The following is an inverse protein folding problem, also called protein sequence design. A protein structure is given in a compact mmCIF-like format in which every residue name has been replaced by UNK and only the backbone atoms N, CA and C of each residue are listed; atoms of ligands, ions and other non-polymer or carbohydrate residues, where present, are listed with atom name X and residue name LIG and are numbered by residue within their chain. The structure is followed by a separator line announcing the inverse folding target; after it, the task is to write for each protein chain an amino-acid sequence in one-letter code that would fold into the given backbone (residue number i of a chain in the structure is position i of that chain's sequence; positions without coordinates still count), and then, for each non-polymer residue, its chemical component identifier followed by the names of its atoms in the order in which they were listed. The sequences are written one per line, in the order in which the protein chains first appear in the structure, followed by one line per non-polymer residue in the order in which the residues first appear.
data_IF_035432449292
#
_entry.id   IF_035432449292
#
_cell.length_a   1.000
_cell.length_b   1.000
_cell.length_c   1.000
_cell.angle_alpha   90.00
_cell.angle_beta   90.00
_cell.angle_gamma   90.00
#
_symmetry.space_group_name_H-M   'P 1'
#
loop_
_entity.id
_entity.type
_entity.pdbx_description
1 polymer ?
#
# COMPACT_ATOMS: atom_id res chain seq x y z
N UNK A 1 13.95 -33.50 8.30
CA UNK A 1 14.36 -34.18 8.93
C UNK A 1 15.28 -34.85 7.71
N UNK A 2 15.82 -34.32 6.66
CA UNK A 2 16.21 -34.56 5.62
C UNK A 2 17.35 -34.17 5.12
N UNK A 3 17.66 -32.86 5.40
CA UNK A 3 18.56 -31.48 5.22
C UNK A 3 19.58 -31.51 6.57
N UNK A 4 19.38 -31.36 7.66
CA UNK A 4 20.61 -32.06 8.78
C UNK A 4 21.05 -33.16 8.71
N UNK A 5 20.51 -34.48 8.38
CA UNK A 5 21.72 -35.65 7.69
C UNK A 5 22.64 -34.96 6.89
N UNK A 6 22.10 -34.36 5.44
CA UNK A 6 23.22 -34.27 4.40
C UNK A 6 24.43 -33.22 5.04
N UNK A 7 24.35 -32.46 6.36
CA UNK A 7 25.26 -31.70 6.61
C UNK A 7 26.58 -32.36 7.50
N UNK A 8 25.26 -32.94 8.52
CA UNK A 8 26.31 -34.35 8.84
C UNK A 8 27.40 -35.28 8.36
N UNK A 9 26.77 -35.65 7.28
CA UNK A 9 27.83 -36.40 6.39
C UNK A 9 28.50 -35.60 5.60
N UNK A 10 28.40 -34.60 5.07
CA UNK A 10 29.53 -33.93 4.92
C UNK A 10 30.58 -33.10 5.49
N UNK A 11 30.45 -33.22 6.99
CA UNK A 11 31.53 -32.70 7.89
C UNK A 11 32.42 -33.89 8.38
N UNK A 12 31.56 -35.01 8.25
CA UNK A 12 32.22 -36.66 8.63
C UNK A 12 33.24 -36.94 7.40
N UNK A 13 32.93 -36.38 5.97
CA UNK A 13 33.79 -36.92 4.77
C UNK A 13 35.04 -35.86 5.12
N UNK A 14 34.73 -34.66 5.78
CA UNK A 14 36.29 -33.73 5.35
C UNK A 14 37.16 -34.39 6.05
N UNK A 15 36.59 -34.79 7.32
CA UNK A 15 37.68 -35.67 8.38
C UNK A 15 38.06 -36.55 7.89
N UNK A 16 38.04 -37.77 7.10
CA UNK A 16 38.56 -38.92 6.57
C UNK A 16 39.62 -38.82 5.32
N UNK A 17 39.43 -37.26 4.56
CA UNK A 17 40.67 -36.92 3.59
C UNK A 17 41.92 -36.71 4.37
N UNK A 18 42.17 -36.53 5.89
CA UNK A 18 43.51 -36.09 6.20
C UNK A 18 44.19 -37.41 7.37
N UNK A 19 43.42 -38.43 6.66
CA UNK A 19 44.28 -39.63 7.40
C UNK A 19 45.43 -40.26 6.06
N UNK A 20 46.21 -39.50 5.89
CA UNK A 20 47.05 -39.94 5.04
C UNK A 20 48.52 -40.12 5.68
N UNK A 21 48.77 -41.42 5.95
CA UNK A 21 49.93 -41.90 6.65
C UNK A 21 50.77 -40.71 6.33
N UNK A 22 51.68 -40.20 6.78
CA UNK A 22 52.85 -39.66 6.68
C UNK A 22 54.07 -40.53 7.02
N UNK A 23 54.71 -41.91 6.22
CA UNK A 23 55.75 -42.65 6.20
C UNK A 23 56.72 -41.60 6.38
N UNK A 24 57.45 -41.86 7.89
CA UNK A 24 58.83 -41.14 8.40
C UNK A 24 59.14 -41.54 7.32
N UNK A 25 59.98 -40.51 6.61
CA UNK A 25 61.46 -40.79 5.89
C UNK A 25 62.07 -42.17 6.71
N UNK A 26 63.18 -42.30 6.34
CA UNK A 26 64.08 -43.76 7.16
C UNK A 26 64.97 -42.01 7.50
N UNK A 27 64.84 -42.42 8.87
CA UNK A 27 65.66 -41.24 9.43
C UNK A 27 67.40 -41.73 8.71
N UNK A 28 67.36 -40.76 7.76
CA UNK A 28 69.09 -40.64 7.98
C UNK A 28 69.83 -40.14 8.94
N UNK A 29 70.33 -40.96 9.79
CA UNK A 29 70.75 -40.32 11.08
C UNK A 29 71.71 -38.76 10.95
N UNK A 30 71.93 -38.05 11.27
CA UNK A 30 72.55 -37.33 11.13
C UNK A 30 73.41 -37.36 11.84
N UNK A 31 74.68 -37.94 11.76
CA UNK A 31 75.60 -38.22 12.96
C UNK A 31 76.09 -37.42 13.06
N UNK A 32 75.18 -36.87 14.59
CA UNK A 32 75.99 -36.12 15.57
C UNK A 32 75.15 -36.93 17.12
N UNK A 33 76.37 -36.96 17.40
CA UNK A 33 76.47 -37.66 18.71
C UNK A 33 75.42 -37.14 19.83
N UNK A 34 74.52 -37.59 20.92
CA UNK A 34 73.89 -36.82 22.04
C UNK A 34 74.26 -35.23 22.57
N UNK A 35 75.74 -35.46 22.43
CA UNK A 35 76.40 -34.37 22.77
C UNK A 35 76.48 -33.14 21.82
N UNK A 36 76.33 -33.13 20.87
CA UNK A 36 76.42 -31.99 19.55
C UNK A 36 75.19 -31.90 19.16
N UNK A 37 74.07 -31.61 19.98
CA UNK A 37 72.85 -31.64 19.27
C UNK A 37 72.79 -29.99 19.70
N UNK A 38 73.21 -28.93 19.52
CA UNK A 38 73.78 -27.22 19.72
C UNK A 38 71.86 -26.99 19.94
N UNK A 39 71.04 -27.28 19.54
CA UNK A 39 69.58 -26.72 19.86
C UNK A 39 69.16 -27.08 21.07
N UNK A 40 69.64 -26.76 22.05
CA UNK A 40 68.25 -26.51 23.29
C UNK A 40 68.76 -25.07 24.18
N UNK A 41 67.62 -24.71 23.53
CA UNK A 41 66.93 -23.30 23.96
C UNK A 41 67.09 -22.81 25.70
N UNK A 42 67.89 -22.82 26.02
CA UNK A 42 67.59 -22.17 27.48
C UNK A 42 66.45 -22.02 27.86
N UNK A 43 65.94 -22.48 29.28
CA UNK A 43 64.58 -22.28 29.48
C UNK A 43 64.30 -20.37 30.10
N UNK A 44 65.19 -19.89 29.52
CA UNK A 44 65.28 -18.46 29.98
C UNK A 44 64.62 -18.40 28.25
N UNK A 45 65.04 -18.99 27.41
CA UNK A 45 64.92 -18.26 25.98
C UNK A 45 63.50 -18.47 25.20
N UNK A 46 63.10 -20.50 25.75
CA UNK A 46 61.87 -20.49 25.77
C UNK A 46 60.49 -19.57 26.47
N UNK A 47 61.35 -18.91 27.84
CA UNK A 47 60.56 -18.01 28.98
C UNK A 47 60.11 -16.58 27.50
N UNK A 48 61.20 -15.95 27.07
CA UNK A 48 61.32 -14.75 26.30
C UNK A 48 60.37 -15.11 24.97
N UNK A 49 60.44 -16.08 24.38
CA UNK A 49 59.64 -16.66 23.41
C UNK A 49 58.36 -16.30 23.26
N UNK A 50 57.72 -17.37 24.40
CA UNK A 50 56.33 -17.42 24.79
C UNK A 50 55.80 -16.33 25.12
N UNK A 51 56.63 -15.23 26.12
CA UNK A 51 56.52 -13.61 26.01
C UNK A 51 55.96 -12.74 24.47
N UNK A 52 57.00 -13.24 24.38
CA UNK A 52 56.87 -12.28 22.59
C UNK A 52 55.76 -13.02 21.82
N UNK A 53 55.39 -14.34 21.87
CA UNK A 53 54.24 -14.92 20.95
C UNK A 53 52.95 -14.43 22.01
N UNK A 54 52.76 -14.17 23.32
CA UNK A 54 51.91 -13.69 23.85
C UNK A 54 51.46 -12.38 23.72
N UNK A 55 52.32 -11.25 23.50
CA UNK A 55 51.96 -9.71 23.14
C UNK A 55 51.75 -9.65 21.64
N UNK A 56 52.86 -10.50 20.98
CA UNK A 56 51.61 -10.64 19.39
C UNK A 56 50.43 -11.18 19.43
N UNK A 57 50.19 -12.20 19.65
CA UNK A 57 48.79 -12.93 19.96
C UNK A 57 47.90 -11.52 20.86
N UNK A 58 48.32 -10.75 21.82
CA UNK A 58 47.10 -10.02 21.83
C UNK A 58 47.15 -8.46 21.30
N UNK A 59 47.94 -8.32 20.22
CA UNK A 59 48.32 -7.35 19.25
C UNK A 59 47.69 -7.64 18.47
N UNK A 60 47.58 -9.14 17.90
CA UNK A 60 46.57 -10.06 16.90
C UNK A 60 45.04 -10.02 17.29
N UNK A 61 44.87 -9.96 18.54
CA UNK A 61 43.60 -10.33 18.65
C UNK A 61 42.63 -8.13 19.18
N UNK A 62 43.62 -7.60 19.29
CA UNK A 62 43.21 -6.07 18.83
C UNK A 62 43.15 -5.62 17.58
N UNK A 63 44.05 -6.03 16.69
CA UNK A 63 43.90 -5.97 15.15
C UNK A 63 42.38 -6.70 14.67
N UNK A 64 42.28 -8.02 15.14
CA UNK A 64 40.93 -8.23 15.04
C UNK A 64 39.54 -7.83 15.42
N UNK A 65 39.38 -7.69 16.42
CA UNK A 65 38.33 -6.68 17.17
C UNK A 65 38.13 -4.94 16.40
N UNK A 66 39.17 -4.91 15.72
CA UNK A 66 39.42 -2.95 15.61
C UNK A 66 38.72 -3.38 14.19
N UNK A 67 39.30 -5.08 13.33
CA UNK A 67 38.79 -4.89 11.70
C UNK A 67 37.54 -5.49 11.91
N UNK A 68 36.76 -5.73 12.73
CA UNK A 68 35.26 -6.52 12.87
C UNK A 68 34.80 -4.78 13.75
N UNK A 69 35.13 -4.31 13.86
CA UNK A 69 34.17 -3.10 14.34
C UNK A 69 34.34 -2.29 12.60
N UNK A 70 35.33 -1.75 12.17
CA UNK A 70 35.69 -1.26 10.99
C UNK A 70 34.58 -1.55 9.86
N UNK A 71 34.68 -3.26 9.77
CA UNK A 71 33.56 -3.94 8.46
C UNK A 71 32.52 -3.64 9.17
N UNK A 72 31.92 -4.03 10.24
CA UNK A 72 30.74 -3.40 10.91
C UNK A 72 30.06 -2.11 10.12
N UNK A 73 30.85 -1.01 10.72
CA UNK A 73 30.57 0.21 9.99
C UNK A 73 30.88 0.32 8.70
N UNK A 74 31.22 0.08 7.90
CA UNK A 74 31.39 -0.15 6.48
C UNK A 74 30.26 -1.08 6.03
N UNK A 75 29.59 -2.31 6.34
CA UNK A 75 28.16 -2.54 6.28
C UNK A 75 27.30 -1.59 6.35
N UNK A 76 27.38 -1.03 7.87
CA UNK A 76 25.92 -0.41 8.01
C UNK A 76 26.02 0.87 6.76
N UNK A 77 27.42 1.43 6.63
CA UNK A 77 27.29 2.45 5.35
C UNK A 77 26.82 2.49 4.49
N UNK A 78 27.39 1.46 3.80
CA UNK A 78 26.88 0.67 2.88
C UNK A 78 25.23 0.65 2.33
N UNK A 79 24.47 0.08 3.73
CA UNK A 79 23.25 -0.26 3.53
C UNK A 79 22.63 1.06 3.26
N UNK A 80 23.11 2.15 4.24
CA UNK A 80 23.08 3.43 4.01
C UNK A 80 22.72 4.25 2.51
N UNK A 81 24.00 3.89 1.91
CA UNK A 81 24.08 4.43 0.81
C UNK A 81 23.03 3.56 -0.12
N UNK A 82 23.33 2.58 -0.26
CA UNK A 82 22.06 1.99 -1.02
C UNK A 82 20.67 2.31 -0.87
N UNK A 83 20.58 2.74 0.20
CA UNK A 83 18.89 3.16 0.24
C UNK A 83 18.74 4.65 0.15
N UNK A 84 19.95 5.19 -0.07
CA UNK A 84 19.62 6.35 -0.31
C UNK A 84 19.65 6.56 -2.14
N UNK A 85 20.31 5.69 -2.65
CA UNK A 85 20.51 4.79 -4.00
C UNK A 85 18.98 5.24 -4.69
N UNK A 86 18.71 4.06 -3.96
CA UNK A 86 17.01 3.69 -4.32
C UNK A 86 15.76 4.87 -4.17
N UNK A 87 16.08 5.78 -3.22
CA UNK A 87 15.43 6.68 -2.76
C UNK A 87 15.98 7.89 -4.33
N UNK A 88 16.40 8.26 -4.45
CA UNK A 88 17.06 8.76 -5.52
C UNK A 88 16.69 8.51 -7.26
N UNK A 89 16.81 7.20 -7.25
CA UNK A 89 16.64 5.91 -7.90
C UNK A 89 15.17 6.74 -8.14
N UNK A 90 14.31 6.55 -7.33
CA UNK A 90 12.76 6.69 -7.24
C UNK A 90 12.04 8.05 -7.78
N UNK A 91 12.66 8.89 -7.10
CA UNK A 91 12.93 10.24 -7.61
C UNK A 91 12.56 10.75 -8.81
N UNK A 92 14.04 9.97 -9.46
CA UNK A 92 14.38 10.14 -10.66
C UNK A 92 13.11 9.16 -11.70
N UNK A 93 12.35 7.68 -11.46
CA UNK A 93 11.29 7.44 -12.00
C UNK A 93 10.06 8.74 -11.97
N UNK A 94 10.22 9.30 -10.77
CA UNK A 94 8.63 10.44 -10.59
C UNK A 94 8.69 11.48 -12.28
N UNK A 95 9.80 11.61 -12.01
CA UNK A 95 9.87 12.68 -13.47
C UNK A 95 10.30 11.86 -14.82
N UNK A 96 10.48 11.06 -15.02
CA UNK A 96 10.60 10.34 -16.10
C UNK A 96 9.85 8.92 -16.63
N UNK A 97 9.47 8.85 -15.49
CA UNK A 97 8.19 7.77 -16.26
C UNK A 97 7.08 8.06 -16.77
N UNK A 98 6.49 7.08 -17.44
CA UNK A 98 5.08 7.48 -18.64
C UNK A 98 3.83 6.73 -17.35
N UNK A 99 4.37 5.46 -16.79
CA UNK A 99 3.44 5.11 -15.99
C UNK A 99 3.42 5.59 -14.77
N UNK A 100 2.61 4.49 -14.00
CA UNK A 100 2.50 4.89 -12.32
C UNK A 100 4.13 4.55 -11.83
N UNK A 101 4.49 5.90 -11.17
CA UNK A 101 5.86 5.77 -10.31
C UNK A 101 5.99 4.87 -9.66
N UNK A 102 7.31 4.34 -8.70
CA UNK A 102 7.30 3.42 -8.24
C UNK A 102 8.25 4.37 -6.76
N UNK A 103 6.85 4.96 -5.93
CA UNK A 103 7.12 5.66 -4.98
C UNK A 103 8.06 4.64 -3.41
N UNK A 104 9.42 5.34 -3.94
CA UNK A 104 9.73 4.85 -2.59
C UNK A 104 10.73 5.59 -1.28
N UNK A 105 10.59 5.36 0.31
CA UNK A 105 11.25 6.53 0.71
C UNK A 105 12.25 5.68 2.05
N UNK A 106 13.49 5.70 2.37
CA UNK A 106 14.47 5.70 3.55
C UNK A 106 13.26 5.52 4.76
N UNK A 107 12.84 7.18 4.65
CA UNK A 107 11.99 7.07 5.82
C UNK A 107 10.45 7.33 6.22
N UNK A 108 10.56 6.00 7.53
CA UNK A 108 9.22 5.34 7.00
C UNK A 108 8.19 6.23 8.13
N UNK A 109 8.78 7.11 8.61
CA UNK A 109 8.19 8.27 9.79
C UNK A 109 7.28 8.99 9.13
N UNK A 110 5.99 9.75 9.33
CA UNK A 110 5.37 11.00 8.65
C UNK A 110 6.09 11.69 7.89
N UNK A 111 7.56 12.35 9.05
CA UNK A 111 7.60 13.71 8.50
C UNK A 111 9.09 13.23 7.40
N UNK A 112 9.04 12.06 6.99
CA UNK A 112 10.07 11.43 6.42
C UNK A 112 9.41 11.43 5.04
N UNK A 113 8.20 10.83 5.24
CA UNK A 113 7.70 10.27 3.57
C UNK A 113 7.02 11.56 3.44
N UNK A 114 6.25 12.79 4.44
CA UNK A 114 5.79 14.10 3.70
C UNK A 114 6.72 14.59 3.19
N UNK A 115 8.11 14.60 3.57
CA UNK A 115 9.35 15.59 2.84
C UNK A 115 9.70 14.93 1.43
N UNK A 116 9.66 13.40 1.70
CA UNK A 116 9.98 13.28 0.49
C UNK A 116 8.40 13.56 -0.89
N UNK A 117 7.06 12.87 -0.21
CA UNK A 117 6.53 13.73 -1.17
C UNK A 117 5.97 15.15 -1.78
N UNK A 118 6.91 16.10 -0.64
CA UNK A 118 7.47 17.67 -1.12
C UNK A 118 8.47 17.56 -2.29
N UNK A 119 9.45 16.90 -2.23
CA UNK A 119 10.27 16.84 -3.18
C UNK A 119 9.95 15.87 -4.30
N UNK A 120 9.54 15.36 -4.13
CA UNK A 120 8.67 15.09 -5.36
C UNK A 120 7.62 15.78 -6.28
N UNK A 121 7.08 16.38 -5.58
CA UNK A 121 6.03 18.06 -5.84
C UNK A 121 7.23 18.74 -6.66
N UNK A 122 7.83 19.48 -5.58
CA UNK A 122 8.88 20.26 -6.25
C UNK A 122 10.11 19.96 -7.69
N UNK A 123 10.02 18.85 -7.97
CA UNK A 123 10.75 18.34 -9.21
C UNK A 123 9.37 18.29 -10.13
N UNK A 124 8.67 18.00 -9.98
CA UNK A 124 7.16 18.53 -10.78
C UNK A 124 6.45 19.93 -11.20
N UNK A 125 7.16 20.62 -10.40
CA UNK A 125 6.61 21.80 -10.85
C UNK A 125 6.40 22.50 -12.23
N UNK A 126 7.29 22.26 -13.30
CA UNK A 126 7.01 22.75 -14.78
C UNK A 126 6.30 21.45 -15.73
N UNK A 127 5.79 20.61 -14.46
CA UNK A 127 4.83 19.27 -15.46
C UNK A 127 3.73 19.54 -15.04
N UNK A 128 3.12 19.00 -16.75
CA UNK A 128 1.54 18.60 -16.42
C UNK A 128 0.89 17.58 -15.19
N UNK A 129 2.07 17.03 -14.67
CA UNK A 129 2.19 15.48 -13.90
C UNK A 129 1.80 16.60 -11.95
N UNK A 130 1.06 15.75 -11.47
CA UNK A 130 1.14 16.30 -10.08
C UNK A 130 1.04 15.31 -8.94
N UNK A 131 1.72 15.83 -7.71
CA UNK A 131 1.40 15.14 -6.58
C UNK A 131 0.33 15.57 -5.85
N UNK A 132 -0.77 15.71 -4.89
CA UNK A 132 -1.13 16.42 -3.90
C UNK A 132 -1.97 15.61 -2.60
N UNK A 133 -1.13 16.19 -1.72
CA UNK A 133 -1.11 15.67 -0.46
C UNK A 133 -2.87 15.99 -0.18
N UNK A 134 -3.65 14.90 0.33
CA UNK A 134 -5.14 15.18 0.13
C UNK A 134 -5.39 15.10 1.92
N UNK A 135 -4.56 14.07 2.60
CA UNK A 135 -4.89 14.13 3.78
C UNK A 135 -3.24 13.55 4.75
N UNK A 136 -3.01 13.85 6.03
CA UNK A 136 -2.04 13.17 6.75
C UNK A 136 -2.40 13.16 8.21
N UNK A 137 -2.68 11.83 8.27
CA UNK A 137 -2.73 11.67 9.95
C UNK A 137 -1.51 11.31 10.80
N UNK A 138 -1.51 10.28 11.79
CA UNK A 138 0.05 9.83 12.26
C UNK A 138 0.09 8.60 12.31
N UNK A 139 -1.26 7.76 11.53
CA UNK A 139 -1.21 6.61 10.82
C UNK A 139 -1.11 6.68 9.07
N UNK A 140 -1.56 7.17 8.48
CA UNK A 140 -1.43 7.18 7.04
C UNK A 140 -1.97 8.58 6.49
N UNK A 141 -0.96 8.61 5.59
CA UNK A 141 -0.98 9.71 4.73
C UNK A 141 -1.50 9.54 3.12
N UNK A 142 -2.79 9.96 2.86
CA UNK A 142 -3.65 9.95 1.64
C UNK A 142 -3.22 10.89 0.66
N UNK A 143 -2.89 10.54 -0.68
CA UNK A 143 -2.31 11.47 -1.80
C UNK A 143 -2.99 11.53 -2.98
N UNK A 144 -2.85 12.25 -3.82
CA UNK A 144 -3.46 12.07 -5.37
C UNK A 144 -2.42 12.03 -6.44
N UNK A 145 -2.13 11.54 -7.33
CA UNK A 145 -1.52 11.68 -8.29
C UNK A 145 -2.32 11.93 -9.51
N UNK A 146 -1.76 13.23 -10.33
CA UNK A 146 -2.26 13.38 -11.83
C UNK A 146 -1.13 13.32 -12.86
N UNK A 147 -1.48 12.55 -13.76
CA UNK A 147 -1.08 12.14 -15.11
C UNK A 147 0.55 10.88 -14.91
N UNK A 148 -0.39 10.31 -13.58
CA UNK A 148 0.05 9.36 -13.89
C UNK A 148 -1.20 8.18 -13.00
N UNK A 149 -1.48 7.15 -13.56
CA UNK A 149 -2.19 6.30 -13.32
C UNK A 149 -3.23 5.34 -14.78
N UNK A 150 -3.81 4.43 -14.59
CA UNK A 150 -4.45 3.35 -15.58
C UNK A 150 -5.61 4.35 -16.55
N UNK A 151 -6.15 5.64 -15.68
CA UNK A 151 -6.78 6.61 -16.45
C UNK A 151 -6.70 7.56 -17.04
N UNK A 152 -5.76 8.31 -15.28
CA UNK A 152 -5.04 9.43 -15.17
C UNK A 152 -4.46 9.72 -14.76
N UNK A 153 -5.52 9.91 -13.56
CA UNK A 153 -5.05 10.63 -11.80
C UNK A 153 -5.35 9.13 -11.14
N UNK A 154 -4.80 8.76 -10.38
CA UNK A 154 -4.77 7.47 -9.18
C UNK A 154 -4.27 8.20 -7.48
N UNK A 155 -5.75 7.36 -6.83
CA UNK A 155 -5.47 7.98 -4.93
C UNK A 155 -4.30 6.88 -4.67
N UNK A 156 -3.62 6.98 -3.67
CA UNK A 156 -2.65 6.06 -2.74
C UNK A 156 -2.78 6.34 -1.34
N UNK A 157 -2.56 5.47 -0.41
CA UNK A 157 -2.49 5.86 0.87
C UNK A 157 -0.91 5.15 1.31
N UNK A 158 -0.04 5.90 2.14
CA UNK A 158 0.83 5.11 2.44
C UNK A 158 0.71 5.27 4.58
N UNK A 159 1.04 4.12 4.78
CA UNK A 159 0.92 3.81 5.75
C UNK A 159 2.37 4.05 6.22
N UNK A 160 2.20 4.60 8.05
CA UNK A 160 3.18 4.72 8.75
C UNK A 160 3.72 3.76 8.98
N UNK A 161 5.64 3.91 8.77
CA UNK A 161 5.98 2.32 8.92
C UNK A 161 6.24 1.65 7.50
N UNK A 162 5.29 2.13 6.83
CA UNK A 162 5.82 1.45 5.30
C UNK A 162 6.67 2.31 4.65
N UNK A 163 7.61 1.61 3.82
CA UNK A 163 8.30 1.84 2.96
C UNK A 163 8.00 2.29 1.36
N UNK A 164 6.67 2.11 1.11
CA UNK A 164 6.05 2.16 0.34
C UNK A 164 4.62 2.55 -0.09
N UNK A 165 3.73 3.52 -0.60
CA UNK A 165 2.47 3.52 -0.71
C UNK A 165 1.64 2.36 -1.27
N UNK A 166 0.14 1.97 -1.13
CA UNK A 166 -0.66 1.28 -1.62
C UNK A 166 -1.56 1.73 -2.64
N UNK A 167 -1.98 1.44 -3.80
CA UNK A 167 -3.14 2.10 -4.40
C UNK A 167 -4.64 1.96 -3.92
N UNK A 168 -5.54 2.46 -4.05
CA UNK A 168 -6.57 2.67 -3.26
C UNK A 168 -7.31 1.93 -4.95
N UNK A 169 -7.60 0.85 -5.13
CA UNK A 169 -7.88 -0.09 -6.28
C UNK A 169 -9.39 0.64 -6.55
N UNK A 170 -9.26 0.66 -7.77
CA UNK A 170 -10.18 1.86 -8.35
C UNK A 170 -10.66 3.38 -7.94
N UNK A 171 -9.87 3.37 -7.03
CA UNK A 171 -9.50 5.09 -7.38
C UNK A 171 -9.15 6.07 -8.08
N UNK A 172 -9.17 5.24 -9.64
CA UNK A 172 -8.94 6.03 -10.69
C UNK A 172 -9.50 7.13 -11.30
N UNK A 173 -9.40 8.46 -11.87
CA UNK A 173 -10.17 8.99 -13.01
C UNK A 173 -9.64 9.85 -14.04
N UNK A 174 -10.40 10.08 -14.72
CA UNK A 174 -9.95 10.77 -15.90
C UNK A 174 -9.61 12.17 -15.73
N UNK A 175 -8.63 12.66 -16.88
CA UNK A 175 -8.40 13.80 -16.78
C UNK A 175 -10.04 15.08 -16.57
N UNK A 176 -11.18 15.13 -17.03
CA UNK A 176 -11.97 15.70 -17.16
C UNK A 176 -12.66 15.08 -15.22
N UNK A 177 -12.32 14.18 -14.65
CA UNK A 177 -12.49 13.87 -13.49
C UNK A 177 -11.73 14.86 -12.02
N UNK A 178 -12.59 14.88 -11.10
CA UNK A 178 -12.27 15.91 -9.86
C UNK A 178 -12.54 14.78 -8.91
N UNK A 179 -12.13 15.41 -7.36
CA UNK A 179 -12.70 14.25 -6.18
C UNK A 179 -13.04 15.92 -5.29
N UNK A 180 -13.53 15.78 -4.04
CA UNK A 180 -13.98 16.51 -3.18
C UNK A 180 -14.14 15.48 -1.20
N UNK A 181 -14.18 16.14 -0.71
CA UNK A 181 -14.12 15.95 0.63
C UNK A 181 -16.40 15.51 0.45
N UNK A 182 -16.49 14.44 1.31
CA UNK A 182 -17.92 14.35 1.77
C UNK A 182 -18.20 14.38 3.02
N UNK A 183 -17.45 14.02 3.70
CA UNK A 183 -17.18 13.65 5.54
C UNK A 183 -15.87 14.03 5.32
N UNK A 184 -15.11 15.17 6.00
CA UNK A 184 -13.69 15.51 6.52
C UNK A 184 -13.27 14.41 7.18
N UNK A 185 -11.43 13.81 6.71
CA UNK A 185 -11.17 13.18 7.21
C UNK A 185 -11.54 11.41 7.16
N UNK A 186 -12.81 11.02 6.53
CA UNK A 186 -13.29 10.30 6.31
C UNK A 186 -13.76 9.70 4.82
N UNK A 187 -14.65 10.19 4.49
CA UNK A 187 -15.03 10.06 2.86
C UNK A 187 -14.87 10.95 1.78
N UNK A 188 -14.19 10.20 0.68
CA UNK A 188 -14.32 10.96 -0.72
C UNK A 188 -15.25 11.09 -1.83
N UNK A 189 -15.62 11.62 -2.59
CA UNK A 189 -16.12 11.54 -3.70
C UNK A 189 -14.97 11.91 -4.86
N UNK A 190 -14.77 10.68 -5.87
CA UNK A 190 -14.39 11.07 -7.15
C UNK A 190 -15.64 11.07 -8.41
N UNK A 191 -15.60 11.81 -8.74
CA UNK A 191 -16.32 11.83 -10.40
C UNK A 191 -15.49 11.14 -11.21
N UNK A 192 -15.69 10.80 -11.71
CA UNK A 192 -14.57 9.52 -12.85
C UNK A 192 -14.17 10.64 -13.88
N UNK A 193 -14.92 11.65 -14.36
CA UNK A 193 -15.41 11.65 -15.64
C UNK A 193 -15.88 11.44 -16.78
N UNK A 194 -16.74 10.28 -16.77
CA UNK A 194 -17.32 9.88 -17.43
C UNK A 194 -18.48 9.70 -16.69
N UNK A 195 -19.24 10.21 -16.03
CA UNK A 195 -20.51 10.46 -14.93
C UNK A 195 -21.03 9.32 -14.41
N UNK A 196 -19.32 8.53 -14.02
CA UNK A 196 -19.67 7.77 -12.39
C UNK A 196 -19.17 8.49 -11.62
N UNK A 197 -19.71 8.42 -10.17
CA UNK A 197 -19.20 8.67 -8.84
C UNK A 197 -18.83 7.23 -8.38
N UNK A 198 -17.50 7.42 -7.27
CA UNK A 198 -17.04 6.80 -6.76
C UNK A 198 -16.82 7.16 -5.13
N UNK A 199 -17.06 6.58 -4.28
CA UNK A 199 -16.77 7.07 -2.50
C UNK A 199 -15.99 6.15 -2.46
N UNK A 200 -15.30 7.21 -2.05
CA UNK A 200 -13.25 6.53 -1.23
C UNK A 200 -13.38 6.69 0.13
N UNK A 201 -13.62 5.11 1.20
CA UNK A 201 -13.34 5.14 2.50
C UNK A 201 -11.89 5.70 2.30
N UNK A 202 -11.11 6.83 3.28
CA UNK A 202 -9.98 7.43 3.21
C UNK A 202 -9.39 6.10 4.49
N UNK A 203 -10.21 6.18 5.47
CA UNK A 203 -10.10 5.44 6.70
C UNK A 203 -9.51 3.92 6.08
N UNK A 204 -10.43 3.15 5.46
CA UNK A 204 -10.44 1.84 5.33
C UNK A 204 -9.67 1.62 3.80
N UNK A 205 -9.12 2.67 3.39
CA UNK A 205 -8.49 2.52 1.99
C UNK A 205 -9.15 1.83 0.67
N UNK A 206 -10.97 1.96 0.38
CA UNK A 206 -11.10 1.13 -0.50
C UNK A 206 -12.04 1.74 -1.09
N UNK A 207 -12.74 1.28 -2.52
CA UNK A 207 -14.05 2.51 -2.74
C UNK A 207 -15.38 1.66 -1.88
N UNK A 208 -15.78 2.31 -1.11
CA UNK A 208 -17.34 1.88 -0.59
C UNK A 208 -18.54 1.99 -1.15
N UNK A 209 -18.73 2.34 -2.80
CA UNK A 209 -19.84 2.41 -3.13
C UNK A 209 -19.29 3.35 -4.87
N UNK A 210 -19.96 2.36 -6.01
CA UNK A 210 -20.35 3.54 -7.12
C UNK A 210 -21.18 3.67 -7.94
N UNK A 211 -21.48 4.86 -8.14
CA UNK A 211 -22.94 5.00 -8.85
C UNK A 211 -23.11 6.18 -10.16
N UNK A 212 -24.18 6.54 -10.37
CA UNK A 212 -24.15 7.34 -11.27
C UNK A 212 -24.88 8.51 -10.77
N UNK A 213 -24.19 9.97 -11.06
CA UNK A 213 -25.06 10.98 -10.61
C UNK A 213 -25.08 11.83 -11.57
N UNK A 214 -26.00 12.76 -11.93
CA UNK A 214 -25.91 14.28 -12.01
C UNK A 214 -25.82 15.08 -10.91
N UNK A 215 -24.71 16.31 -11.21
CA UNK A 215 -24.76 17.37 -10.32
C UNK A 215 -23.90 17.04 -9.02
N UNK A 216 -24.71 17.94 -8.12
CA UNK A 216 -24.14 18.21 -6.45
C UNK A 216 -24.60 16.42 -5.78
N UNK A 217 -24.21 16.14 -4.79
CA UNK A 217 -24.65 14.85 -3.55
C UNK A 217 -24.39 15.80 -2.76
N UNK A 218 -25.29 15.21 -1.96
CA UNK A 218 -25.03 15.44 -0.33
C UNK A 218 -25.09 14.20 0.73
N UNK A 219 -24.21 14.10 1.86
CA UNK A 219 -24.08 13.27 2.42
C UNK A 219 -25.11 13.33 3.79
N UNK A 220 -25.92 12.52 3.88
CA UNK A 220 -26.92 12.92 4.80
C UNK A 220 -25.94 12.17 6.50
N UNK A 221 -25.58 13.47 7.41
CA UNK A 221 -25.07 13.39 8.47
C UNK A 221 -25.41 12.43 8.90
N UNK A 222 -24.20 11.27 9.79
CA UNK A 222 -23.79 10.02 10.62
C UNK A 222 -24.66 8.50 9.72
N UNK A 223 -24.84 8.83 8.62
CA UNK A 223 -25.02 7.87 8.02
C UNK A 223 -24.17 7.75 6.55
N UNK A 224 -24.04 6.12 6.12
CA UNK A 224 -23.65 5.77 4.76
C UNK A 224 -24.73 6.12 3.65
N UNK A 225 -25.71 6.91 3.82
CA UNK A 225 -26.85 7.62 2.55
C UNK A 225 -26.29 8.65 1.97
N UNK A 226 -26.50 8.96 0.73
CA UNK A 226 -26.05 10.52 -0.37
C UNK A 226 -27.09 10.41 -1.02
N UNK A 227 -27.76 11.81 -0.69
CA UNK A 227 -28.81 12.37 -1.96
C UNK A 227 -27.76 12.58 -2.80
N UNK A 228 -28.54 12.09 -4.10
CA UNK A 228 -27.99 11.82 -5.70
C UNK A 228 -29.13 12.68 -6.52
N UNK A 229 -28.79 12.81 -7.77
CA UNK A 229 -29.93 12.69 -8.45
C UNK A 229 -29.53 12.10 -10.00
N UNK A 230 -30.49 11.18 -10.64
CA UNK A 230 -30.16 10.31 -11.03
C UNK A 230 -29.92 11.20 -12.27
N UNK A 231 -28.89 10.79 -13.57
CA UNK A 231 -29.02 11.60 -14.68
C UNK A 231 -29.57 11.13 -15.89
N UNK A 232 -30.28 10.26 -15.87
CA UNK A 232 -31.23 9.80 -16.97
C UNK A 232 -32.69 10.49 -16.72
N UNK A 233 -33.22 9.63 -15.05
CA UNK A 233 -34.22 10.38 -15.35
C UNK A 233 -34.68 12.08 -14.39
N UNK A 234 -33.52 12.40 -13.74
CA UNK A 234 -33.76 13.71 -13.20
C UNK A 234 -34.48 13.49 -11.94
N UNK A 235 -34.69 12.45 -11.30
CA UNK A 235 -35.47 11.37 -9.78
C UNK A 235 -34.20 11.86 -8.63
N UNK A 236 -34.35 12.38 -7.82
CA UNK A 236 -33.89 12.18 -6.85
C UNK A 236 -33.80 11.11 -6.03
N UNK A 237 -33.05 10.47 -5.70
CA UNK A 237 -33.34 9.04 -4.45
C UNK A 237 -31.70 8.84 -3.43
N UNK A 238 -32.09 8.41 -2.46
CA UNK A 238 -31.36 7.81 -1.27
C UNK A 238 -30.34 6.91 -1.81
N UNK A 239 -28.80 6.80 -2.12
CA UNK A 239 -28.04 5.30 -2.16
C UNK A 239 -27.37 5.58 -1.16
N UNK A 240 -27.80 4.64 -0.50
CA UNK A 240 -26.54 4.08 0.21
C UNK A 240 -25.54 3.01 0.26
N UNK A 241 -24.24 3.65 0.44
CA UNK A 241 -23.33 3.41 0.00
C UNK A 241 -22.57 1.57 1.04
N UNK A 242 -22.99 1.66 1.89
CA UNK A 242 -23.12 0.67 2.80
C UNK A 242 -23.88 -0.76 2.34
N UNK A 243 -25.18 -0.59 2.19
CA UNK A 243 -25.98 -1.45 1.72
C UNK A 243 -26.25 -1.82 0.18
N UNK A 244 -25.25 -0.97 -0.69
CA UNK A 244 -25.58 -1.29 -1.94
C UNK A 244 -27.01 -0.70 -2.72
N UNK A 245 -27.56 0.17 -2.34
CA UNK A 245 -29.12 -0.45 -1.93
C UNK A 245 -29.32 1.68 -2.97
N UNK A 246 -30.40 1.68 -3.59
CA UNK A 246 -30.88 2.72 -3.85
C UNK A 246 -32.77 3.46 -3.80
N UNK A 247 -33.12 3.97 -3.57
CA UNK A 247 -34.19 4.24 -2.73
C UNK A 247 -34.94 5.64 -3.23
N UNK A 248 -35.79 5.92 -4.46
CA UNK A 248 -36.12 7.15 -5.02
C UNK A 248 -36.69 7.81 -3.93
N UNK A 249 -36.87 9.37 -4.06
CA UNK A 249 -37.47 9.95 -3.07
C UNK A 249 -38.94 10.40 -3.80
N UNK A 250 -40.17 10.46 -3.15
CA UNK A 250 -41.66 10.89 -3.14
C UNK A 250 -41.69 12.06 -3.45
N UNK A 251 -41.55 12.76 -4.37
CA UNK A 251 -41.71 14.76 -4.15
C UNK A 251 -42.94 14.37 -5.50
N UNK A 252 -43.70 15.10 -5.29
CA UNK A 252 -44.61 15.66 -6.50
C UNK A 252 -44.68 15.36 -7.57
N UNK A 253 -44.92 14.85 -8.15
CA UNK A 253 -44.74 14.65 -9.60
C UNK A 253 -45.47 14.98 -11.24
N UNK A 254 -46.20 16.06 -10.31
CA UNK A 254 -46.44 16.93 -11.52
C UNK A 254 -45.26 18.35 -11.24
N UNK A 255 -44.10 18.50 -10.39
CA UNK A 255 -43.02 19.25 -10.51
C UNK A 255 -41.83 18.94 -10.82
N UNK A 256 -41.71 19.47 -11.58
CA UNK A 256 -40.06 19.43 -12.19
C UNK A 256 -38.82 20.02 -11.41
N UNK A 257 -38.44 18.72 -10.45
CA UNK A 257 -37.51 19.52 -9.29
C UNK A 257 -35.87 18.84 -10.24
N UNK A 258 -35.38 20.40 -10.05
CA UNK A 258 -34.08 19.84 -10.94
C UNK A 258 -32.69 20.17 -10.18
N UNK A 259 -32.85 20.68 -8.77
CA UNK A 259 -31.95 21.06 -7.78
C UNK A 259 -32.27 20.77 -6.23
N UNK A 260 -31.14 20.86 -5.37
CA UNK A 260 -31.66 20.72 -4.10
C UNK A 260 -30.58 21.79 -3.28
N UNK A 261 -30.88 22.12 -2.45
CA UNK A 261 -29.66 23.35 -1.46
C UNK A 261 -30.11 22.11 -0.30
N UNK A 262 -29.24 22.45 0.51
CA UNK A 262 -28.98 22.29 2.26
C UNK A 262 -29.14 23.15 2.95
N UNK A 263 -29.72 23.81 4.08
CA UNK A 263 -30.08 24.59 4.85
C UNK A 263 -30.16 24.34 6.75
N UNK A 264 -29.33 24.27 7.17
CA UNK A 264 -29.20 23.89 8.84
C UNK A 264 -30.01 22.64 8.36
N UNK A 265 -31.09 22.02 8.72
CA UNK A 265 -31.60 20.86 9.01
C UNK A 265 -32.54 20.45 7.81
N UNK A 266 -32.55 21.21 6.89
CA UNK A 266 -33.78 21.16 5.79
C UNK A 266 -32.87 20.75 4.39
N UNK A 267 -33.72 19.88 3.91
CA UNK A 267 -33.15 19.83 2.37
C UNK A 267 -34.58 20.41 1.45
N UNK A 268 -33.96 21.79 0.82
CA UNK A 268 -35.20 22.60 -0.51
C UNK A 268 -34.48 22.13 -1.95
N UNK A 269 -35.53 20.73 -2.25
CA UNK A 269 -35.95 20.67 -3.52
C UNK A 269 -36.63 21.74 -4.45
N UNK A 270 -35.69 22.74 -5.21
CA UNK A 270 -35.94 23.44 -6.22
C UNK A 270 -36.52 22.93 -7.60
N UNK A 271 -37.57 23.51 -8.39
CA UNK A 271 -38.06 22.90 -9.50
C UNK A 271 -39.25 23.97 -10.18
N UNK A 272 -39.28 23.08 -11.37
CA UNK A 272 -40.65 24.45 -11.68
C UNK A 272 -42.08 23.34 -12.10
N UNK A 273 -43.27 24.02 -11.75
CA UNK A 273 -44.76 23.46 -12.66
C UNK A 273 -45.30 24.18 -13.29
N UNK A 274 -45.94 23.60 -14.50
CA UNK A 274 -46.31 24.39 -15.50
C UNK A 274 -47.97 24.27 -15.63
N UNK A 275 -48.41 25.15 -15.34
CA UNK A 275 -50.10 25.12 -15.32
C UNK A 275 -50.45 26.05 -16.45
N UNK A 276 -51.59 25.81 -17.39
CA UNK A 276 -51.77 26.89 -18.80
C UNK A 276 -50.85 27.77 -19.51
N UNK A 277 -49.88 27.22 -19.37
CA UNK A 277 -48.91 27.70 -20.40
C UNK A 277 -47.32 29.02 -19.67
N UNK A 278 -48.18 28.76 -18.34
CA UNK A 278 -47.70 29.94 -17.32
C UNK A 278 -46.77 29.03 -16.72
N UNK A 279 -45.04 29.21 -16.12
CA UNK A 279 -44.32 28.75 -15.37
C UNK A 279 -44.14 29.39 -13.97
N UNK A 280 -44.24 28.29 -13.26
CA UNK A 280 -44.12 28.78 -11.60
C UNK A 280 -43.03 28.06 -11.12
N UNK A 281 -42.12 28.97 -10.48
CA UNK A 281 -41.17 28.14 -9.52
C UNK A 281 -41.65 27.71 -7.92
N UNK A 282 -41.21 26.31 -7.88
CA UNK A 282 -41.69 25.41 -6.83
C UNK A 282 -40.96 24.71 -5.81
N UNK A 283 -40.92 24.67 -4.61
CA UNK A 283 -39.98 24.11 -3.91
C UNK A 283 -40.70 23.14 -2.76
N UNK A 284 -39.74 22.10 -2.24
CA UNK A 284 -40.17 21.19 -1.22
C UNK A 284 -39.15 21.16 -0.67
N UNK A 285 -39.52 21.92 0.65
CA UNK A 285 -38.74 21.75 1.95
C UNK A 285 -38.60 20.02 2.90
N UNK A 286 -37.90 19.34 2.96
CA UNK A 286 -38.32 18.25 4.08
C UNK A 286 -36.76 17.95 5.46
N UNK A 287 -37.57 17.81 6.29
CA UNK A 287 -36.02 18.01 7.21
C UNK A 287 -35.42 16.27 7.18
N UNK A 288 -34.64 16.78 7.32
CA UNK A 288 -33.01 15.47 7.49
C UNK A 288 -33.51 14.31 8.40
N UNK A 289 -33.90 14.78 9.81
CA UNK A 289 -34.60 13.49 11.04
C UNK A 289 -35.51 13.19 10.41
N UNK A 290 -36.77 13.77 9.91
CA UNK A 290 -37.93 13.40 8.74
C UNK A 290 -37.64 12.14 7.83
N UNK A 291 -36.47 12.62 7.29
CA UNK A 291 -36.22 12.01 6.23
C UNK A 291 -35.74 10.80 6.39
N UNK A 292 -34.72 10.81 7.34
CA UNK A 292 -33.84 9.94 7.81
C UNK A 292 -34.99 8.66 8.20
N UNK A 293 -36.03 9.11 9.23
CA UNK A 293 -37.36 7.97 9.67
C UNK A 293 -38.13 7.64 8.67
N UNK A 294 -38.40 8.60 7.75
CA UNK A 294 -39.49 8.25 6.74
C UNK A 294 -38.99 7.34 5.50
N UNK A 295 -37.54 7.25 5.56
CA UNK A 295 -37.02 6.21 4.35
C UNK A 295 -36.06 4.95 5.77
N UNK A 296 -36.34 4.86 6.40
CA UNK A 296 -35.84 4.15 7.49
C UNK A 296 -34.24 3.90 7.14
N UNK A 297 -33.54 5.32 7.12
CA UNK A 297 -32.09 5.72 7.20
C UNK A 297 -31.40 4.80 8.15
N UNK A 298 -30.35 4.12 8.42
CA UNK A 298 -29.76 3.83 9.54
C UNK A 298 -28.11 4.53 9.57
N UNK A 299 -27.68 4.25 10.76
CA UNK A 299 -26.52 5.23 11.09
C UNK A 299 -25.58 4.52 10.90
N UNK A 300 -24.19 4.85 10.63
CA UNK A 300 -22.95 4.42 9.74
C UNK A 300 -22.30 3.24 10.86
N UNK A 301 -22.84 3.62 11.92
CA UNK A 301 -22.12 2.35 13.04
C UNK A 301 -23.32 1.04 12.93
N UNK A 302 -24.29 1.70 12.89
CA UNK A 302 -25.38 0.00 12.89
C UNK A 302 -25.16 -0.46 11.45
N UNK A 303 -24.56 0.11 10.68
CA UNK A 303 -24.35 -0.80 8.94
C UNK A 303 -23.07 -1.51 8.81
N UNK A 304 -22.03 -1.42 10.23
CA UNK A 304 -20.80 -2.25 10.19
C UNK A 304 -20.82 -3.74 10.72
N UNK A 305 -22.33 -3.91 10.97
CA UNK A 305 -22.01 -5.24 12.23
C UNK A 305 -22.68 -6.61 11.35
N UNK A 306 -22.48 -6.35 9.58
CA UNK A 306 -22.67 -7.41 9.41
C UNK A 306 -21.34 -7.98 7.72
N UNK A 307 -20.20 -7.68 8.46
CA UNK A 307 -18.57 -8.44 8.50
C UNK A 307 -18.91 -9.82 8.20
N UNK A 308 -19.62 -10.89 7.89
CA UNK A 308 -18.97 -11.94 7.74
C UNK A 308 -19.99 -12.38 6.69
N UNK A 309 -19.43 -12.35 5.63
CA UNK A 309 -19.71 -13.35 4.44
C UNK A 309 -18.60 -14.54 3.83
N UNK A 310 -19.14 -15.19 3.85
CA UNK A 310 -18.12 -16.67 3.80
C UNK A 310 -17.57 -16.45 2.46
N UNK A 311 -16.09 -17.00 2.66
CA UNK A 311 -15.69 -17.46 1.52
C UNK A 311 -16.33 -18.58 0.69
N UNK A 312 -16.96 -18.46 -0.09
CA UNK A 312 -17.37 -19.80 -1.19
C UNK A 312 -16.28 -20.09 -1.82
N UNK A 313 -15.43 -21.40 -1.43
CA UNK A 313 -14.64 -21.86 -1.47
C UNK A 313 -15.12 -22.39 -2.81
N UNK A 314 -14.79 -22.36 -4.43
CA UNK A 314 -14.98 -22.94 -6.09
C UNK A 314 -14.22 -23.89 -5.98
N UNK A 315 -14.46 -25.04 -5.16
CA UNK A 315 -13.66 -26.25 -5.89
C UNK A 315 -14.36 -27.15 -6.72
N UNK A 316 -13.75 -27.65 -7.78
CA UNK A 316 -14.21 -28.40 -8.71
C UNK A 316 -14.95 -28.32 -10.33
N UNK A 317 -14.47 -28.45 -11.27
CA UNK A 317 -13.92 -29.42 -11.45
C UNK A 317 -13.81 -29.36 -13.19
N UNK A 318 -12.55 -29.24 -13.92
CA UNK A 318 -12.34 -29.66 -14.93
C UNK A 318 -12.43 -30.94 -15.18
N UNK A 319 -13.60 -31.96 -16.20
CA UNK A 319 -13.24 -32.49 -16.88
C UNK A 319 -13.64 -32.70 -18.35
N UNK A 320 -13.51 -32.58 -19.62
CA UNK A 320 -13.74 -32.58 -20.63
C UNK A 320 -14.23 -34.31 -21.56
N UNK A 321 -15.35 -34.57 -21.93
CA UNK A 321 -15.33 -35.60 -22.94
C UNK A 321 -16.21 -35.40 -23.69
N UNK A 322 -15.56 -36.22 -24.97
CA UNK A 322 -16.29 -35.94 -26.57
C UNK A 322 -17.40 -37.18 -26.87
N UNK A 323 -18.21 -36.89 -28.00
CA UNK A 323 -18.32 -37.55 -28.80
C UNK A 323 -19.99 -38.62 -28.02
N UNK A 324 -21.36 -38.78 -28.87
CA UNK A 324 -21.59 -38.41 -30.14
C UNK A 324 -22.62 -38.50 -30.61
N UNK A 325 -23.89 -37.92 -31.83
CA UNK A 325 -24.59 -38.73 -32.36
C UNK A 325 -26.11 -39.23 -31.87
N UNK A 326 -26.62 -38.58 -32.46
CA UNK A 326 -28.17 -39.07 -33.02
C UNK A 326 -29.41 -39.57 -32.06
N UNK A 327 -30.44 -38.98 -32.36
CA UNK A 327 -31.89 -40.11 -31.63
C UNK A 327 -33.04 -38.94 -31.79
N UNK A 328 -33.68 -38.65 -33.04
CA UNK A 328 -35.51 -38.34 -33.69
C UNK A 328 -36.22 -38.92 -32.15
N UNK A 329 -37.48 -37.83 -32.37
CA UNK A 329 -38.60 -38.59 -32.34
C UNK A 329 -39.34 -37.38 -31.42
N UNK A 330 -40.49 -36.69 -31.11
CA UNK A 330 -41.85 -36.87 -32.58
C UNK A 330 -42.04 -35.60 -32.33
#
# INVERSE_FOLDING_TARGET
MKKTAIILMLALTFVSLLSGCTRLPASVETGVKPSEYTGKLSAEEMKKENESLKTELDSKKLELEKLEKDYLNLAKNNEAIISRLQEAESLLDIVVSDDLPDFKSEGTDKNSIISYLNDSISSLDDSYRKIEIIQSTDSKILFLTTGYGEKFSQVFTWTIGEDKPSIIEGASFERSGKWQWLLQDRFIVIDSGSGDKKIIDAENSRVAGEFKAKGEIYLLPDTSTVLIQNPESNVFSLYDFGLSSDQELKLDSKNKYTSFRVDDKDIIFEGTYKDQGIEYNVSATINIEEMKEAYSIKSIDETGANENMDTIESEDSLDGQSDNSEGKTV
#
